data_IF_748563373549
#
_entry.id   IF_748563373549
#
_cell.length_a   1.000
_cell.length_b   1.000
_cell.length_c   1.000
_cell.angle_alpha   90.00
_cell.angle_beta   90.00
_cell.angle_gamma   90.00
#
_symmetry.space_group_name_H-M   'P 1'
#
loop_
_entity.id
_entity.type
_entity.pdbx_description
1 polymer ?
#
# COMPACT_ATOMS: atom_id res chain seq x y z
N UNK A 1 -13.70 9.99 -10.02
CA UNK A 1 -13.86 9.56 -8.59
C UNK A 1 -13.78 9.04 -8.26
N UNK A 2 -12.74 8.00 -7.45
CA UNK A 2 -12.12 7.16 -6.93
C UNK A 2 -12.79 6.80 -5.73
N UNK A 3 -14.01 6.11 -5.53
CA UNK A 3 -14.56 6.00 -4.73
C UNK A 3 -14.02 5.47 -3.35
N UNK A 4 -13.70 6.66 -2.28
CA UNK A 4 -13.18 6.26 -1.22
C UNK A 4 -14.19 5.26 0.00
N UNK A 5 -15.15 5.24 -0.53
CA UNK A 5 -16.83 4.81 0.20
C UNK A 5 -16.47 3.17 0.46
N UNK A 6 -15.77 2.89 -0.91
CA UNK A 6 -15.95 1.13 -0.82
C UNK A 6 -14.22 0.32 -0.60
N UNK A 7 -13.93 1.28 0.38
CA UNK A 7 -13.01 0.36 1.22
C UNK A 7 -13.14 -0.63 1.16
N UNK A 8 -12.40 -1.55 1.51
CA UNK A 8 -12.40 -2.69 2.07
C UNK A 8 -12.35 -3.51 3.37
N UNK A 9 -13.36 -4.05 4.02
CA UNK A 9 -12.74 -3.95 5.42
C UNK A 9 -11.53 -5.52 5.72
N UNK A 10 -10.48 -5.14 6.79
CA UNK A 10 -9.28 -5.43 6.74
C UNK A 10 -10.04 -7.68 6.66
N UNK A 11 -8.80 -8.08 6.26
CA UNK A 11 -9.28 -9.67 6.48
C UNK A 11 -7.91 -10.26 6.97
N UNK A 12 -8.38 -11.28 7.66
CA UNK A 12 -7.86 -12.14 8.20
C UNK A 12 -7.08 -13.03 6.93
N UNK A 13 -5.68 -13.57 7.20
CA UNK A 13 -5.23 -14.20 6.28
C UNK A 13 -4.05 -15.30 6.89
N UNK A 14 -3.78 -17.03 6.60
CA UNK A 14 -2.97 -17.48 7.31
C UNK A 14 -2.03 -17.48 7.34
N UNK A 15 -1.32 -17.66 8.38
CA UNK A 15 0.19 -17.62 9.22
C UNK A 15 0.83 -18.07 7.84
N UNK A 16 2.26 -17.32 8.21
CA UNK A 16 3.37 -18.43 6.79
C UNK A 16 3.79 -19.58 7.31
N UNK A 17 4.32 -20.75 6.08
CA UNK A 17 4.08 -22.01 6.73
C UNK A 17 5.34 -21.92 5.66
N UNK A 18 5.84 -22.57 6.11
CA UNK A 18 7.37 -23.41 5.06
C UNK A 18 6.83 -24.65 4.84
N UNK A 19 6.22 -25.36 5.78
CA UNK A 19 5.68 -27.21 5.50
C UNK A 19 4.81 -27.14 4.20
N UNK A 20 4.10 -26.00 3.45
CA UNK A 20 3.48 -26.04 2.65
C UNK A 20 3.89 -25.36 0.92
N UNK A 21 3.89 -26.96 0.06
CA UNK A 21 3.90 -26.49 -1.53
C UNK A 21 3.94 -25.68 -1.95
N UNK A 22 4.14 -24.68 -2.79
CA UNK A 22 3.39 -24.15 -3.41
C UNK A 22 2.48 -24.36 -4.54
N UNK A 23 1.84 -25.40 -4.58
CA UNK A 23 0.87 -26.46 -5.30
C UNK A 23 -0.37 -26.00 -4.32
N UNK A 24 0.07 -25.96 -2.69
CA UNK A 24 -1.04 -26.02 -2.04
C UNK A 24 -1.23 -24.39 -1.73
N UNK A 25 -0.13 -23.78 -1.69
CA UNK A 25 -0.53 -21.90 -1.30
C UNK A 25 -1.05 -21.43 -2.56
N UNK A 26 -0.59 -21.95 -3.80
CA UNK A 26 -1.82 -21.26 -4.84
C UNK A 26 -3.09 -21.65 -4.61
N UNK A 27 -3.35 -22.95 -4.24
CA UNK A 27 -4.59 -23.32 -4.33
C UNK A 27 -5.66 -22.47 -3.03
N UNK A 28 -5.21 -22.78 -1.88
CA UNK A 28 -5.30 -21.86 -0.98
C UNK A 28 -5.95 -20.19 -1.21
N UNK A 29 -4.88 -20.07 -1.86
CA UNK A 29 -4.79 -18.17 -2.42
C UNK A 29 -5.91 -18.17 -2.94
N UNK A 30 -6.43 -19.35 -3.87
CA UNK A 30 -7.42 -19.14 -5.38
C UNK A 30 -8.95 -19.52 -4.78
N UNK A 31 -8.47 -20.07 -4.10
CA UNK A 31 -10.12 -20.57 -3.18
C UNK A 31 -10.43 -19.19 -2.19
N UNK A 32 -9.37 -18.64 -1.30
CA UNK A 32 -9.94 -17.82 -0.34
C UNK A 32 -9.98 -16.61 -1.60
N UNK A 33 -9.72 -15.99 -2.70
CA UNK A 33 -10.13 -15.39 -3.48
C UNK A 33 -10.92 -15.72 -4.48
N UNK A 34 -11.78 -16.60 -4.24
CA UNK A 34 -13.00 -17.09 -5.32
C UNK A 34 -12.86 -17.12 -6.72
N UNK A 35 -11.37 -17.79 -7.30
CA UNK A 35 -10.93 -17.60 -8.36
C UNK A 35 -9.91 -18.88 -8.55
N UNK A 36 -9.93 -19.23 -10.32
CA UNK A 36 -9.40 -20.80 -10.44
C UNK A 36 -7.72 -20.71 -10.24
N UNK A 37 -7.20 -21.48 -9.69
CA UNK A 37 -5.58 -21.25 -9.67
C UNK A 37 -4.48 -20.63 -10.82
N UNK A 38 -5.57 -21.45 -11.93
CA UNK A 38 -4.45 -20.98 -13.27
C UNK A 38 -4.72 -19.41 -13.15
N UNK A 39 -6.02 -18.86 -13.36
CA UNK A 39 -6.24 -17.44 -13.46
C UNK A 39 -5.61 -16.61 -11.81
N UNK A 40 -5.62 -17.12 -10.78
CA UNK A 40 -4.77 -16.71 -9.53
C UNK A 40 -3.67 -16.31 -10.24
N UNK A 41 -2.70 -17.32 -10.83
CA UNK A 41 -1.14 -18.12 -11.32
C UNK A 41 -1.07 -17.04 -11.78
N UNK A 42 -1.67 -16.71 -13.52
CA UNK A 42 -1.22 -15.58 -14.24
C UNK A 42 -1.20 -14.36 -13.47
N UNK A 43 -2.43 -14.16 -12.89
CA UNK A 43 -3.15 -12.72 -12.41
C UNK A 43 -1.30 -12.52 -11.17
N UNK A 44 -0.55 -13.41 -10.73
CA UNK A 44 0.16 -13.07 -9.81
C UNK A 44 1.24 -12.97 -10.63
N UNK A 45 1.99 -13.46 -11.90
CA UNK A 45 3.12 -14.06 -12.21
C UNK A 45 2.93 -12.22 -13.26
N UNK A 46 2.05 -12.42 -13.86
CA UNK A 46 1.55 -10.19 -14.24
C UNK A 46 1.94 -9.67 -13.62
N UNK A 47 1.33 -9.47 -11.89
CA UNK A 47 1.69 -8.17 -11.14
C UNK A 47 3.21 -8.24 -10.56
N UNK A 48 3.90 -9.65 -10.41
CA UNK A 48 5.34 -9.43 -9.97
C UNK A 48 6.20 -8.52 -11.23
N UNK A 49 5.67 -9.07 -12.88
CA UNK A 49 6.56 -8.00 -14.07
C UNK A 49 6.05 -6.59 -13.93
N UNK A 50 4.62 -6.38 -13.42
CA UNK A 50 4.26 -5.24 -13.49
C UNK A 50 5.07 -4.40 -12.50
N UNK A 51 5.05 -5.25 -11.38
CA UNK A 51 5.67 -4.18 -10.29
C UNK A 51 7.52 -4.03 -11.07
N UNK A 52 7.92 -5.44 -11.25
CA UNK A 52 9.63 -4.87 -11.62
C UNK A 52 9.47 -3.94 -12.40
N UNK A 53 8.76 -3.65 -13.53
CA UNK A 53 9.14 -2.81 -14.30
C UNK A 53 8.02 -1.27 -13.70
N UNK A 54 7.28 -1.25 -12.98
CA UNK A 54 6.89 -0.16 -12.48
C UNK A 54 8.02 0.50 -11.39
N UNK A 55 8.90 -0.26 -10.53
CA UNK A 55 9.87 0.03 -9.50
C UNK A 55 11.19 0.68 -10.49
N UNK A 56 11.68 -0.05 -12.11
CA UNK A 56 12.70 0.67 -12.42
C UNK A 56 12.65 1.96 -13.72
N UNK A 57 10.75 2.04 -13.58
CA UNK A 57 10.34 2.84 -14.77
C UNK A 57 10.81 4.09 -14.64
N UNK A 58 11.49 5.59 -15.59
CA UNK A 58 11.55 6.66 -15.17
C UNK A 58 10.26 6.94 -15.37
N UNK A 59 9.51 6.77 -16.10
CA UNK A 59 8.55 7.75 -16.54
C UNK A 59 7.34 7.53 -15.54
N UNK A 60 7.00 8.61 -14.86
CA UNK A 60 5.34 8.93 -13.50
C UNK A 60 4.57 8.06 -14.16
N UNK A 61 4.03 8.29 -15.67
CA UNK A 61 2.77 8.40 -16.25
C UNK A 61 2.33 6.58 -16.66
N UNK A 62 3.41 5.84 -16.87
CA UNK A 62 3.93 4.42 -17.36
C UNK A 62 4.13 4.01 -15.56
N UNK A 63 4.29 4.23 -14.66
CA UNK A 63 4.53 3.86 -13.12
C UNK A 63 3.05 3.51 -12.86
N UNK A 64 2.51 4.87 -12.63
CA UNK A 64 1.02 4.70 -13.04
C UNK A 64 0.29 3.83 -13.18
N UNK A 65 0.04 3.92 -14.62
CA UNK A 65 -0.18 2.56 -15.75
C UNK A 65 -0.43 1.37 -15.08
N UNK A 66 1.17 0.67 -14.78
CA UNK A 66 1.40 -0.11 -14.40
C UNK A 66 0.86 -0.80 -12.88
N UNK A 67 0.88 0.22 -11.95
CA UNK A 67 -0.01 0.05 -10.65
C UNK A 67 -1.77 -0.40 -10.58
N UNK A 68 -1.85 0.56 -11.36
CA UNK A 68 -3.29 0.71 -11.66
C UNK A 68 -3.71 -0.75 -12.21
N UNK A 69 -3.31 -1.60 -13.41
CA UNK A 69 -2.82 -2.83 -13.82
C UNK A 69 -2.69 -4.03 -12.75
N UNK A 70 -2.21 -3.77 -11.72
CA UNK A 70 -1.51 -4.54 -10.47
C UNK A 70 -2.61 -4.76 -9.60
N UNK A 71 -3.93 -3.43 -9.64
CA UNK A 71 -5.33 -3.24 -9.24
C UNK A 71 -4.71 -2.25 -7.67
N UNK A 72 -3.81 -1.65 -7.44
CA UNK A 72 -3.89 -0.24 -6.86
C UNK A 72 -4.82 0.79 -6.90
N UNK A 73 -5.37 1.31 -6.64
CA UNK A 73 -6.96 2.61 -6.87
C UNK A 73 -5.61 3.55 -6.68
N UNK A 74 -5.56 4.70 -7.80
CA UNK A 74 -4.94 5.92 -7.83
C UNK A 74 -5.77 6.35 -8.57
N UNK A 75 -5.47 7.49 -7.75
CA UNK A 75 -6.94 8.84 -8.09
C UNK A 75 -5.98 9.83 -9.91
N UNK A 76 -6.41 11.06 -9.82
CA UNK A 76 -6.15 11.91 -10.88
C UNK A 76 -4.84 12.71 -10.28
N UNK A 77 -3.93 13.07 -11.14
CA UNK A 77 -2.78 14.12 -10.79
C UNK A 77 -1.70 13.44 -9.84
N UNK A 78 -1.60 12.47 -9.70
CA UNK A 78 -0.78 11.55 -8.95
C UNK A 78 0.63 11.47 -9.55
N UNK A 79 1.43 12.33 -8.50
CA UNK A 79 2.72 11.86 -8.83
C UNK A 79 3.87 10.09 -7.66
N UNK A 80 4.00 9.16 -8.23
CA UNK A 80 4.52 8.24 -7.36
C UNK A 80 5.93 8.73 -8.07
N UNK A 81 7.38 8.34 -7.22
CA UNK A 81 8.78 8.90 -7.27
C UNK A 81 9.21 7.15 -8.07
N UNK A 82 10.44 6.98 -8.02
CA UNK A 82 10.84 6.09 -8.61
C UNK A 82 11.19 5.58 -7.22
N UNK A 83 11.36 3.56 -7.78
CA UNK A 83 11.86 3.10 -6.80
C UNK A 83 10.92 3.06 -5.32
N UNK A 84 9.52 3.13 -5.27
CA UNK A 84 8.16 2.45 -4.43
C UNK A 84 7.82 1.23 -4.57
N UNK A 85 8.09 0.70 -3.36
CA UNK A 85 7.93 -0.37 -3.48
C UNK A 85 6.22 -0.49 -2.89
N UNK A 86 5.21 -0.73 -3.96
CA UNK A 86 3.92 -0.72 -3.46
C UNK A 86 3.58 -2.33 -3.09
N UNK A 87 2.84 -2.36 -2.49
CA UNK A 87 2.57 -4.02 -2.15
C UNK A 87 2.31 -4.64 -3.40
N UNK A 88 3.10 -6.40 -3.40
CA UNK A 88 3.05 -6.83 -4.43
C UNK A 88 1.75 -7.83 -4.27
N UNK A 89 1.70 -8.36 -2.81
CA UNK A 89 0.99 -9.55 -2.77
C UNK A 89 -1.14 -8.90 -2.58
N UNK A 90 -0.97 -7.93 -2.23
CA UNK A 90 -2.54 -7.23 -1.45
C UNK A 90 -2.56 -5.55 -2.39
N UNK A 91 -1.90 -5.34 -3.77
CA UNK A 91 -1.75 -3.93 -4.38
C UNK A 91 -3.49 -3.66 -4.36
N UNK A 92 -4.65 -4.22 -4.27
CA UNK A 92 -6.40 -4.09 -4.30
C UNK A 92 -6.15 -3.53 -2.77
N UNK A 93 -5.50 -3.11 -1.88
CA UNK A 93 -5.84 -3.00 -0.87
C UNK A 93 -5.11 -1.31 -0.50
N UNK A 94 -4.42 -0.94 -1.65
CA UNK A 94 -3.93 0.39 -1.07
C UNK A 94 -4.60 1.62 -2.31
N UNK A 95 -4.78 2.47 -1.61
CA UNK A 95 -6.02 3.61 -2.23
C UNK A 95 -5.28 5.06 -2.28
N UNK A 96 -4.07 5.28 -2.90
CA UNK A 96 -4.20 6.78 -3.62
C UNK A 96 -5.28 7.83 -4.05
N UNK A 97 -5.29 8.73 -3.48
CA UNK A 97 -6.41 10.09 -3.12
C UNK A 97 -5.68 11.06 -4.88
N UNK A 98 -6.67 11.81 -5.35
CA UNK A 98 -5.80 12.74 -5.79
C UNK A 98 -4.80 13.87 -5.53
N UNK A 99 -3.75 14.30 -6.56
CA UNK A 99 -2.94 15.06 -6.37
C UNK A 99 -2.39 14.46 -5.26
N UNK A 100 -1.67 13.49 -4.96
CA UNK A 100 -0.73 12.90 -3.67
C UNK A 100 0.00 12.87 -4.61
N UNK A 101 1.16 12.98 -4.21
CA UNK A 101 2.83 13.28 -4.27
C UNK A 101 3.25 12.08 -3.32
N UNK A 102 3.82 10.97 -3.48
CA UNK A 102 4.75 10.16 -3.27
C UNK A 102 6.43 10.60 -3.72
N UNK A 103 7.29 11.22 -3.05
CA UNK A 103 8.87 11.39 -3.52
C UNK A 103 9.75 10.37 -3.86
N UNK A 104 9.21 9.09 -3.76
CA UNK A 104 10.05 7.80 -4.38
C UNK A 104 11.18 7.38 -2.97
N UNK A 105 11.20 6.01 -3.36
CA UNK A 105 11.81 4.88 -2.54
C UNK A 105 10.90 4.76 -0.93
N UNK A 106 9.72 5.02 -1.40
CA UNK A 106 8.50 4.70 -0.50
C UNK A 106 8.34 3.26 -0.52
N UNK A 107 8.04 2.82 0.85
CA UNK A 107 7.42 1.13 1.14
C UNK A 107 6.25 1.18 1.72
N UNK A 108 5.31 0.56 0.95
CA UNK A 108 3.53 0.89 1.12
C UNK A 108 3.50 -0.63 1.24
N UNK A 109 2.80 -1.23 1.80
CA UNK A 109 2.68 -2.69 2.76
C UNK A 109 1.33 -2.91 3.33
N UNK A 110 0.14 -3.43 2.79
CA UNK A 110 -0.80 -3.82 3.42
C UNK A 110 -1.30 -4.78 3.92
N UNK A 111 0.04 -5.81 3.86
CA UNK A 111 -0.04 -6.99 4.97
C UNK A 111 0.47 -7.35 6.38
N UNK A 112 0.23 -7.81 7.29
CA UNK A 112 1.32 -8.68 8.14
C UNK A 112 0.90 -10.09 8.09
N UNK A 113 2.28 -11.00 7.78
CA UNK A 113 1.62 -11.89 7.29
C UNK A 113 2.88 -13.22 8.47
N UNK A 114 2.90 -13.20 9.72
CA UNK A 114 3.69 -13.44 10.36
C UNK A 114 4.56 -14.95 10.29
N UNK A 115 5.08 -15.54 10.85
CA UNK A 115 5.43 -17.29 10.86
C UNK A 115 4.57 -17.80 11.62
N UNK A 116 4.00 -19.22 11.23
CA UNK A 116 3.06 -19.73 12.46
C UNK A 116 3.52 -19.65 13.63
N UNK A 117 4.55 -19.96 14.15
CA UNK A 117 4.73 -20.11 15.18
C UNK A 117 4.54 -18.96 16.30
N UNK A 118 3.94 -17.84 15.29
CA UNK A 118 3.72 -16.67 15.78
C UNK A 118 2.39 -16.43 16.50
N UNK A 119 1.30 -17.32 15.79
CA UNK A 119 0.06 -17.27 16.08
C UNK A 119 -0.36 -17.40 17.32
N UNK A 120 -1.41 -17.04 17.58
CA UNK A 120 -2.07 -15.99 19.14
C UNK A 120 -0.71 -15.21 19.80
N UNK A 121 0.12 -14.48 18.94
CA UNK A 121 0.53 -13.37 19.45
C UNK A 121 0.93 -12.34 18.56
N UNK A 122 0.76 -12.38 17.38
CA UNK A 122 0.39 -11.28 16.02
C UNK A 122 -0.21 -11.82 15.15
N UNK A 123 -1.59 -11.00 14.93
CA UNK A 123 -2.23 -10.93 13.91
C UNK A 123 -1.65 -11.47 12.36
N UNK A 124 -2.00 -12.54 11.95
CA UNK A 124 -1.87 -12.36 10.14
C UNK A 124 -3.09 -11.73 9.53
N UNK A 125 -3.17 -10.67 8.71
CA UNK A 125 -4.24 -9.88 8.37
C UNK A 125 -3.55 -8.91 7.14
N UNK A 126 -4.78 -8.56 6.60
CA UNK A 126 -4.74 -7.45 5.55
C UNK A 126 -5.36 -6.34 5.82
N UNK A 127 -4.78 -4.84 5.75
CA UNK A 127 -5.38 -3.54 6.53
C UNK A 127 -5.10 -2.92 5.24
N UNK A 128 -6.10 -2.40 4.90
CA UNK A 128 -6.19 -1.16 3.72
C UNK A 128 -5.30 0.13 4.29
N UNK A 129 -4.25 0.52 3.31
CA UNK A 129 -3.85 1.58 3.25
C UNK A 129 -4.40 3.06 2.07
N UNK A 130 -4.67 4.06 3.18
CA UNK A 130 -5.32 5.22 2.77
C UNK A 130 -4.94 6.22 2.74
N UNK A 131 -4.01 6.84 1.47
CA UNK A 131 -3.63 8.16 1.39
C UNK A 131 -4.87 9.17 0.67
N UNK A 132 -5.20 10.39 1.55
CA UNK A 132 -6.20 11.03 0.89
C UNK A 132 -5.69 12.24 0.36
N UNK A 133 -6.63 12.63 -0.59
CA UNK A 133 -6.67 13.75 -1.86
C UNK A 133 -5.40 15.21 -1.15
N UNK A 134 -4.06 15.25 -2.10
CA UNK A 134 -3.42 16.06 -1.66
C UNK A 134 -2.36 16.00 -0.56
N UNK A 135 -2.55 14.49 -0.39
CA UNK A 135 -1.57 14.28 0.45
C UNK A 135 0.17 13.93 0.11
N UNK A 136 1.41 14.62 0.90
CA UNK A 136 2.69 14.48 0.37
C UNK A 136 3.33 13.68 1.36
N UNK A 137 3.89 12.68 0.76
CA UNK A 137 5.03 11.49 1.46
C UNK A 137 5.95 11.71 0.92
N UNK A 138 6.98 12.09 2.27
CA UNK A 138 8.85 12.44 1.49
C UNK A 138 9.23 11.37 1.65
N UNK A 139 10.20 11.13 0.86
CA UNK A 139 10.94 9.98 0.23
C UNK A 139 12.03 9.01 1.81
N UNK A 140 11.94 7.64 1.13
CA UNK A 140 11.79 6.50 2.15
C UNK A 140 10.93 6.35 2.86
N UNK A 141 9.80 6.42 3.21
CA UNK A 141 8.46 6.92 3.97
C UNK A 141 8.14 5.67 4.21
N UNK A 142 7.99 4.83 5.03
CA UNK A 142 7.09 3.73 5.33
C UNK A 142 5.93 3.63 5.75
N UNK A 143 4.73 3.44 4.82
CA UNK A 143 3.73 3.20 5.56
C UNK A 143 3.39 1.37 5.48
N UNK A 144 2.39 1.69 7.11
CA UNK A 144 2.19 0.11 7.15
C UNK A 144 1.12 -0.11 7.05
N UNK A 145 0.59 -1.29 7.52
CA UNK A 145 -1.15 -2.10 6.92
C UNK A 145 -1.84 -1.22 8.41
N UNK A 146 -2.76 -0.35 7.57
CA UNK A 146 -3.67 0.60 8.55
C UNK A 146 -3.34 1.93 8.28
N UNK A 147 -2.19 2.09 8.18
CA UNK A 147 -1.57 3.19 8.05
C UNK A 147 -3.09 4.33 6.77
N UNK A 148 -3.34 5.55 7.84
CA UNK A 148 -4.05 6.25 7.02
C UNK A 148 -3.90 7.95 6.70
N UNK A 149 -3.38 8.21 5.64
CA UNK A 149 -2.61 9.83 6.22
C UNK A 149 -3.95 10.56 4.86
N UNK A 150 -4.24 11.53 6.13
CA UNK A 150 -5.31 12.80 5.72
C UNK A 150 -5.22 14.06 4.71
N UNK A 151 -6.73 14.31 3.91
CA UNK A 151 -6.14 15.00 3.33
C UNK A 151 -4.89 16.70 3.68
N UNK A 152 -4.17 16.66 2.65
CA UNK A 152 -3.41 17.31 2.66
C UNK A 152 -2.19 17.69 3.68
N UNK A 153 -2.01 16.15 4.14
CA UNK A 153 -1.09 16.02 5.08
C UNK A 153 0.29 15.98 4.20
N UNK A 154 1.56 15.95 5.26
CA UNK A 154 2.34 15.88 5.45
C UNK A 154 3.26 14.65 6.09
N UNK A 155 4.07 13.53 5.48
CA UNK A 155 5.08 12.75 5.95
C UNK A 155 6.60 13.37 6.07
N UNK A 156 6.87 13.27 6.58
CA UNK A 156 8.15 14.03 6.56
C UNK A 156 9.59 12.95 5.67
N UNK A 157 10.14 12.74 5.54
CA UNK A 157 11.49 12.01 4.96
C UNK A 157 11.89 10.83 5.95
N UNK A 158 11.74 9.99 5.73
CA UNK A 158 12.60 8.70 6.30
C UNK A 158 11.45 8.41 7.36
N UNK A 159 9.88 8.64 8.02
CA UNK A 159 8.99 8.40 8.61
C UNK A 159 8.53 7.17 8.23
N UNK A 160 7.60 6.44 9.72
CA UNK A 160 7.21 5.23 9.56
C UNK A 160 5.89 5.78 10.28
N UNK A 161 5.07 5.50 9.04
CA UNK A 161 3.28 5.54 9.75
C UNK A 161 2.73 4.39 9.81
N UNK A 162 2.31 3.82 11.18
CA UNK A 162 1.32 3.07 11.47
C UNK A 162 0.05 3.46 12.08
N UNK A 163 -0.02 4.62 11.93
CA UNK A 163 -1.24 5.05 12.58
C UNK A 163 -2.28 6.04 11.59
N UNK A 164 -2.92 6.82 11.96
CA UNK A 164 -3.90 7.79 11.15
C UNK A 164 -3.46 8.92 11.36
N UNK A 165 -3.00 9.06 10.40
CA UNK A 165 -2.17 11.52 10.37
C UNK A 165 -3.48 12.15 10.10
N UNK A 166 -3.84 12.97 11.08
CA UNK A 166 -5.07 13.78 10.66
C UNK A 166 -4.99 14.91 9.24
N UNK A 167 -5.70 15.46 8.96
CA UNK A 167 -5.72 16.44 7.61
C UNK A 167 -5.11 17.35 7.68
N UNK A 168 -4.07 18.18 6.88
CA UNK A 168 -3.23 19.51 7.09
C UNK A 168 -2.12 19.40 8.30
N UNK A 169 -2.04 18.13 8.62
CA UNK A 169 -0.56 18.10 9.73
C UNK A 169 0.25 17.31 8.94
N UNK A 170 1.49 17.96 9.43
CA UNK A 170 3.23 17.35 9.23
C UNK A 170 3.19 16.45 10.25
N UNK A 171 3.80 15.16 10.27
CA UNK A 171 4.50 13.94 10.95
C UNK A 171 6.07 13.58 10.36
N UNK A 172 6.35 13.27 11.82
CA UNK A 172 7.69 13.01 11.07
C UNK A 172 8.41 11.77 12.14
N UNK A 173 9.67 11.17 12.01
CA UNK A 173 10.14 10.56 12.77
C UNK A 173 9.68 8.67 12.71
N UNK A 174 10.04 7.75 13.57
CA UNK A 174 9.64 6.15 13.24
C UNK A 174 9.81 5.87 14.85
N UNK A 175 8.54 5.61 15.33
CA UNK A 175 6.88 5.97 14.57
C UNK A 175 6.45 7.30 14.00
N UNK A 176 6.04 8.03 13.48
CA UNK A 176 5.76 9.31 12.68
C UNK A 176 4.93 9.46 13.90
N UNK A 177 5.38 10.89 14.70
CA UNK A 177 4.61 11.71 15.64
C UNK A 177 4.19 13.31 14.44
N UNK A 178 3.29 13.94 15.71
CA UNK A 178 2.75 14.89 15.17
C UNK A 178 3.89 16.26 15.20
N UNK A 179 3.90 16.70 14.42
CA UNK A 179 4.78 17.96 14.07
C UNK A 179 4.43 19.81 14.88
N UNK A 180 3.16 19.36 13.49
CA UNK A 180 2.68 20.53 13.81
C UNK A 180 1.17 20.56 12.80
N UNK A 181 0.32 21.29 13.00
CA UNK A 181 -0.77 21.45 11.82
C UNK A 181 -0.75 22.93 11.44
N UNK A 182 -1.36 22.89 9.75
CA UNK A 182 -0.84 24.02 8.94
C UNK A 182 -2.03 24.24 8.00
N UNK A 183 -3.07 24.04 8.13
CA UNK A 183 -4.26 24.15 7.92
C UNK A 183 -4.64 25.84 7.66
N UNK A 184 -4.50 27.00 8.39
CA UNK A 184 -4.43 28.22 8.82
C UNK A 184 -3.36 29.04 7.47
N UNK A 185 -1.80 28.29 6.86
CA UNK A 185 -1.52 28.50 6.22
C UNK A 185 -1.87 27.85 5.00
N UNK A 186 -2.65 27.27 4.77
CA UNK A 186 -2.92 27.03 3.16
C UNK A 186 -3.77 27.79 2.52
N UNK A 187 -3.13 28.54 1.62
CA UNK A 187 -4.26 29.87 0.97
C UNK A 187 -5.02 29.08 -0.37
#
# INVERSE_FOLDING_TARGET
MNDISNIPEPIEIPYFDHGKSLKETITNSSKRRKTSSFRFTVRKIRNIILYRLAFFCPLNSWRIKMHRRRGVHIGKNVYIGQSCCIDNAYPEYIYIGDDVSLAGEDTIVAHINPYKHFEGVFESKVVPIIIEKGAWIGVKCTLVPGARVGEYAAVSAGSVVNNKVPAYTLVAGNPAKKVCEFKAMMK
#
